data_IF_560120893466
#
_entry.id   IF_560120893466
#
_cell.length_a   1.000
_cell.length_b   1.000
_cell.length_c   1.000
_cell.angle_alpha   90.00
_cell.angle_beta   90.00
_cell.angle_gamma   90.00
#
_symmetry.space_group_name_H-M   'P 1'
#
loop_
_entity.id
_entity.type
_entity.pdbx_description
1 polymer ?
#
# COMPACT_ATOMS: atom_id res chain seq x y z
N UNK A 1 40.82 78.22 28.96
CA UNK A 1 40.82 77.19 28.05
C UNK A 1 42.72 76.19 27.90
N UNK A 2 42.55 75.16 28.46
CA UNK A 2 43.54 74.38 28.65
C UNK A 2 44.29 73.84 27.80
N UNK A 3 45.46 74.06 27.08
CA UNK A 3 46.04 74.15 26.14
C UNK A 3 46.54 72.09 26.62
N UNK A 4 46.00 71.27 25.85
CA UNK A 4 46.58 69.80 25.94
C UNK A 4 48.07 69.70 25.63
N UNK A 5 48.51 69.29 26.23
CA UNK A 5 50.35 68.89 26.24
C UNK A 5 50.30 68.16 24.48
N UNK A 6 51.63 68.58 24.27
CA UNK A 6 52.11 68.07 22.58
C UNK A 6 52.56 66.08 23.31
N UNK A 7 52.79 66.11 24.45
CA UNK A 7 52.71 64.60 24.87
C UNK A 7 51.60 63.90 24.86
N UNK A 8 50.22 64.24 25.79
CA UNK A 8 49.03 63.80 25.31
C UNK A 8 48.90 63.41 24.13
N UNK A 9 48.70 64.32 23.33
CA UNK A 9 48.43 64.22 21.87
C UNK A 9 49.14 63.05 21.20
N UNK A 10 50.59 63.10 21.25
CA UNK A 10 51.11 61.69 20.90
C UNK A 10 50.53 60.48 21.28
N UNK A 11 50.78 60.19 22.72
CA UNK A 11 49.98 59.26 23.76
C UNK A 11 48.95 58.81 23.34
N UNK A 12 47.97 59.53 22.83
CA UNK A 12 46.66 59.39 22.52
C UNK A 12 47.12 59.04 20.72
N UNK A 13 47.73 59.51 19.94
CA UNK A 13 47.85 58.85 18.30
C UNK A 13 48.53 57.40 18.81
N UNK A 14 49.25 57.12 19.16
CA UNK A 14 50.12 55.91 19.58
C UNK A 14 49.23 54.82 20.02
N UNK A 15 48.05 55.00 21.13
CA UNK A 15 47.28 54.20 21.43
C UNK A 15 46.20 54.05 20.20
N UNK A 16 45.61 54.85 19.40
CA UNK A 16 44.94 54.84 18.50
C UNK A 16 45.35 54.03 17.22
N UNK A 17 46.89 53.91 16.76
CA UNK A 17 47.59 53.23 16.55
C UNK A 17 47.48 51.59 16.62
N UNK A 18 47.83 51.70 17.53
CA UNK A 18 48.14 50.16 18.82
C UNK A 18 46.70 49.43 18.34
N UNK A 19 45.54 50.21 18.70
CA UNK A 19 44.10 49.31 18.43
C UNK A 19 43.77 49.16 16.76
N UNK A 20 43.83 50.15 16.03
CA UNK A 20 44.32 49.67 14.31
C UNK A 20 45.04 48.66 13.94
N UNK A 21 46.34 48.34 14.69
CA UNK A 21 46.94 47.41 14.33
C UNK A 21 46.26 46.11 14.79
N UNK A 22 45.53 45.88 16.09
CA UNK A 22 45.28 44.91 16.51
C UNK A 22 44.19 44.40 15.91
N UNK A 23 43.02 45.67 15.34
CA UNK A 23 41.77 45.61 14.54
C UNK A 23 42.39 44.70 13.38
N UNK A 24 43.35 45.16 12.93
CA UNK A 24 43.86 44.63 11.25
C UNK A 24 44.21 43.29 11.53
N UNK A 25 44.80 42.86 12.85
CA UNK A 25 45.39 41.37 12.96
C UNK A 25 44.00 40.66 13.15
N UNK A 26 42.88 40.79 13.24
CA UNK A 26 41.70 40.55 14.17
C UNK A 26 40.85 39.97 12.93
N UNK A 27 40.73 41.09 11.81
CA UNK A 27 40.48 41.04 10.41
C UNK A 27 40.89 40.04 9.87
N UNK A 28 42.44 40.16 9.75
CA UNK A 28 43.16 38.93 9.17
C UNK A 28 42.98 37.71 9.52
N UNK A 29 42.44 37.17 10.74
CA UNK A 29 42.76 35.88 11.26
C UNK A 29 40.94 35.71 10.63
N UNK A 30 40.07 36.32 11.31
CA UNK A 30 38.52 36.21 10.17
C UNK A 30 38.75 35.65 8.92
N UNK A 31 39.25 36.93 8.23
CA UNK A 31 39.38 35.93 6.38
C UNK A 31 40.08 34.90 6.41
N UNK A 32 41.12 34.29 7.01
CA UNK A 32 41.86 32.71 6.90
C UNK A 32 40.75 31.95 7.55
N UNK A 33 39.76 32.37 8.40
CA UNK A 33 38.77 31.26 9.11
C UNK A 33 37.72 31.29 7.75
N UNK A 34 37.20 32.27 7.48
CA UNK A 34 36.15 32.26 6.62
C UNK A 34 36.43 31.43 5.46
N UNK A 35 37.98 31.73 4.55
CA UNK A 35 38.48 31.01 3.71
C UNK A 35 38.73 29.51 3.84
N UNK A 36 39.24 29.29 4.98
CA UNK A 36 38.89 27.71 5.60
C UNK A 36 37.74 26.88 5.69
N UNK A 37 36.50 27.89 5.94
CA UNK A 37 35.41 27.56 5.81
C UNK A 37 34.49 26.92 4.69
N UNK A 38 34.82 28.31 4.27
CA UNK A 38 34.41 28.07 2.33
C UNK A 38 34.86 26.41 1.82
N UNK A 39 36.29 26.48 2.18
CA UNK A 39 36.64 25.47 1.78
C UNK A 39 35.97 23.94 2.20
N UNK A 40 36.13 23.72 3.60
CA UNK A 40 34.70 22.85 4.07
C UNK A 40 33.31 22.69 3.65
N UNK A 41 32.85 23.66 3.43
CA UNK A 41 32.02 23.85 2.91
C UNK A 41 31.35 23.27 1.25
N UNK A 42 32.48 23.36 0.78
CA UNK A 42 32.67 22.71 -0.96
C UNK A 42 32.98 21.45 -0.68
N UNK A 43 33.63 20.79 0.12
CA UNK A 43 33.81 19.46 0.59
C UNK A 43 32.95 18.79 1.05
N UNK A 44 31.77 19.06 1.70
CA UNK A 44 30.35 18.67 2.61
C UNK A 44 29.75 18.20 1.29
N UNK A 45 29.20 19.50 0.06
CA UNK A 45 28.47 19.37 -1.27
C UNK A 45 28.90 18.48 -1.41
N UNK A 46 29.99 18.18 -2.09
CA UNK A 46 31.17 17.46 -2.87
C UNK A 46 30.59 15.66 -2.32
N UNK A 47 30.55 15.67 -1.25
CA UNK A 47 30.13 14.41 -0.11
C UNK A 47 28.84 14.01 -0.48
N UNK A 48 27.94 15.01 -0.39
CA UNK A 48 26.49 15.15 0.09
C UNK A 48 26.11 14.59 -1.55
N UNK A 49 26.53 14.99 -2.42
CA UNK A 49 26.59 15.18 -3.88
C UNK A 49 26.38 13.11 -4.45
N UNK A 50 27.89 12.98 -3.67
CA UNK A 50 28.15 11.70 -4.34
C UNK A 50 27.42 10.82 -3.34
N UNK A 51 27.04 10.93 -2.02
CA UNK A 51 25.86 10.16 -1.38
C UNK A 51 24.90 9.76 -1.87
N UNK A 52 24.21 10.99 -2.77
CA UNK A 52 22.61 11.08 -3.18
C UNK A 52 22.50 10.24 -4.91
N UNK A 53 24.43 9.69 -5.28
CA UNK A 53 24.05 9.49 -6.10
C UNK A 53 24.19 8.11 -5.81
N UNK A 54 25.29 7.75 -4.71
CA UNK A 54 25.17 6.27 -4.33
C UNK A 54 23.85 5.71 -3.82
N UNK A 55 22.74 6.43 -3.48
CA UNK A 55 21.51 6.31 -2.45
C UNK A 55 20.57 5.96 -3.54
N UNK A 56 20.54 6.73 -4.90
CA UNK A 56 19.90 6.54 -6.23
C UNK A 56 20.19 5.25 -6.80
N UNK A 57 21.16 5.44 -6.98
CA UNK A 57 21.96 3.75 -7.33
C UNK A 57 20.75 2.39 -6.74
N UNK A 58 21.52 2.74 -5.52
CA UNK A 58 20.72 1.38 -4.58
C UNK A 58 19.61 1.38 -4.30
N UNK A 59 18.75 2.26 -4.52
CA UNK A 59 17.34 2.54 -5.14
C UNK A 59 17.03 2.06 -6.57
N UNK A 60 17.61 1.95 -7.42
CA UNK A 60 17.79 1.49 -8.68
C UNK A 60 17.87 -0.17 -8.75
N UNK A 61 18.55 -0.56 -8.09
CA UNK A 61 19.21 -1.92 -7.99
C UNK A 61 17.89 -2.87 -7.69
N UNK A 62 17.64 -3.76 -9.03
CA UNK A 62 16.57 -4.88 -8.80
C UNK A 62 17.22 -5.58 -7.59
N UNK A 63 15.74 -6.11 -6.62
CA UNK A 63 15.83 -6.64 -5.43
C UNK A 63 16.28 -8.11 -6.15
N UNK A 64 17.42 -8.44 -5.46
CA UNK A 64 18.03 -9.79 -6.02
C UNK A 64 16.73 -10.67 -5.78
N UNK A 65 16.76 -11.54 -7.44
CA UNK A 65 15.59 -12.50 -7.29
C UNK A 65 16.11 -13.79 -6.51
N UNK A 66 16.83 -13.94 -6.21
CA UNK A 66 16.56 -15.22 -4.67
C UNK A 66 15.22 -14.43 -4.03
N UNK A 67 15.78 -12.82 -3.25
CA UNK A 67 14.50 -12.68 -2.28
C UNK A 67 13.64 -12.14 -2.92
N UNK A 68 13.57 -11.80 -4.06
CA UNK A 68 11.89 -12.02 -4.27
C UNK A 68 11.38 -12.77 -4.46
N UNK A 69 11.61 -14.27 -5.17
CA UNK A 69 11.60 -15.18 -5.51
C UNK A 69 10.73 -16.07 -3.84
N UNK A 70 11.90 -15.49 -2.66
CA UNK A 70 11.83 -16.17 -1.44
C UNK A 70 10.55 -15.25 -0.75
N UNK A 71 10.31 -14.05 -1.61
CA UNK A 71 9.19 -13.33 -0.38
C UNK A 71 7.76 -14.17 -1.12
N UNK A 72 8.26 -14.27 -2.77
CA UNK A 72 6.46 -14.29 -3.54
C UNK A 72 6.35 -16.19 -2.78
N UNK A 73 7.43 -16.50 -2.77
CA UNK A 73 7.67 -18.53 -1.83
C UNK A 73 6.93 -18.46 -0.80
N UNK A 74 7.46 -17.30 -0.13
CA UNK A 74 6.96 -17.95 1.45
C UNK A 74 5.90 -16.91 1.85
N UNK A 75 5.16 -15.82 0.97
CA UNK A 75 4.02 -15.15 1.15
C UNK A 75 2.57 -16.49 1.50
N UNK A 76 2.28 -16.26 2.87
CA UNK A 76 0.56 -16.85 2.67
C UNK A 76 0.00 -16.13 1.97
N UNK A 77 -0.13 -15.48 1.66
CA UNK A 77 -1.53 -14.23 0.87
C UNK A 77 -0.48 -13.46 -0.45
N UNK A 78 -2.17 -13.73 -1.82
CA UNK A 78 -1.73 -13.36 -2.79
C UNK A 78 -2.85 -12.37 -3.30
N UNK A 79 -2.89 -11.46 -3.65
CA UNK A 79 -3.85 -10.57 -4.29
C UNK A 79 -3.69 -10.80 -5.60
N UNK A 80 -5.28 -11.88 -6.27
CA UNK A 80 -5.81 -12.13 -7.44
C UNK A 80 -6.00 -11.19 -8.59
N UNK A 81 -6.38 -11.57 -9.52
CA UNK A 81 -6.45 -10.38 -11.01
C UNK A 81 -7.55 -9.86 -10.19
N UNK A 82 -7.53 -8.04 -10.57
CA UNK A 82 -8.28 -7.25 -10.06
C UNK A 82 -9.81 -7.44 -11.38
N UNK A 83 -11.13 -7.56 -11.29
CA UNK A 83 -11.61 -7.37 -12.21
C UNK A 83 -12.60 -6.36 -11.91
N UNK A 84 -13.51 -5.53 -12.93
CA UNK A 84 -14.56 -4.79 -12.56
C UNK A 84 -13.61 -2.83 -13.51
N UNK A 85 -14.44 -1.98 -12.62
CA UNK A 85 -14.44 -0.85 -13.05
C UNK A 85 -13.09 -0.27 -11.82
N UNK A 86 -12.05 -0.02 -12.68
CA UNK A 86 -10.77 0.59 -11.73
C UNK A 86 -11.31 2.14 -10.83
N UNK A 87 -12.15 2.50 -11.59
CA UNK A 87 -12.98 4.57 -11.20
C UNK A 87 -14.28 4.27 -10.72
N UNK A 88 -14.90 3.17 -10.13
CA UNK A 88 -15.79 2.98 -9.50
C UNK A 88 -15.84 3.50 -8.14
N UNK A 89 -17.14 3.31 -7.23
CA UNK A 89 -17.43 3.65 -6.17
C UNK A 89 -16.03 3.66 -4.65
N UNK A 90 -16.23 3.61 -3.46
CA UNK A 90 -14.92 4.32 -2.96
C UNK A 90 -14.02 2.84 -2.74
N UNK A 91 -12.67 2.89 -2.61
CA UNK A 91 -12.17 2.02 -2.01
C UNK A 91 -12.35 1.13 -1.27
N UNK A 92 -11.66 -0.03 -1.59
CA UNK A 92 -11.38 -1.30 0.23
C UNK A 92 -10.68 -2.24 -0.05
N UNK A 93 -9.97 -2.10 1.10
CA UNK A 93 -8.99 -3.43 0.85
C UNK A 93 -9.17 -3.81 2.67
N UNK A 94 -9.72 -5.19 2.28
CA UNK A 94 -9.57 -6.40 3.74
C UNK A 94 -8.24 -6.82 3.89
N UNK A 95 -7.23 -6.51 3.30
CA UNK A 95 -5.79 -7.11 3.60
C UNK A 95 -5.75 -7.08 4.90
N UNK A 96 -6.09 -5.59 5.66
CA UNK A 96 -5.65 -5.57 7.00
C UNK A 96 -6.42 -6.77 8.05
N UNK A 97 -7.41 -7.20 7.33
CA UNK A 97 -7.91 -8.32 8.46
C UNK A 97 -7.64 -9.86 8.03
N UNK A 98 -7.15 -9.53 6.46
CA UNK A 98 -7.03 -11.05 5.76
C UNK A 98 -5.50 -11.41 5.66
N UNK A 99 -4.44 -10.67 6.21
CA UNK A 99 -2.95 -10.95 6.65
C UNK A 99 -2.19 -10.52 8.01
N UNK A 100 -3.10 -10.13 8.89
CA UNK A 100 -2.16 -9.14 10.33
C UNK A 100 -2.21 -10.94 11.63
N UNK A 101 -2.49 -12.08 10.85
CA UNK A 101 -2.28 -13.08 11.81
C UNK A 101 -0.94 -14.15 10.73
N UNK A 102 0.03 -14.20 11.59
CA UNK A 102 0.93 -14.72 11.01
C UNK A 102 0.78 -16.30 10.27
N UNK A 103 -0.63 -16.97 10.47
CA UNK A 103 -1.24 -17.91 9.64
C UNK A 103 -2.78 -17.02 8.99
N UNK A 104 -2.96 -17.45 8.08
CA UNK A 104 -4.36 -16.74 7.36
C UNK A 104 -5.57 -17.13 7.58
N UNK A 105 -6.45 -16.51 8.24
CA UNK A 105 -7.43 -16.84 8.33
C UNK A 105 -8.70 -17.43 7.19
N UNK A 106 -9.72 -18.28 7.94
CA UNK A 106 -10.46 -18.72 6.39
C UNK A 106 -12.04 -18.66 6.91
N UNK A 107 -12.31 -18.34 5.66
CA UNK A 107 -13.95 -18.24 5.25
C UNK A 107 -14.71 -19.19 5.82
N UNK A 108 -15.77 -18.52 6.65
CA UNK A 108 -16.82 -19.39 6.78
C UNK A 108 -18.12 -19.17 6.32
N UNK A 109 -18.17 -18.25 5.92
CA UNK A 109 -19.41 -18.16 4.75
C UNK A 109 -19.39 -16.92 3.99
N UNK A 110 -19.88 -16.91 2.59
CA UNK A 110 -20.02 -15.83 2.19
C UNK A 110 -21.40 -15.94 1.37
N UNK A 111 -21.72 -14.67 1.43
CA UNK A 111 -22.89 -14.19 1.14
C UNK A 111 -23.08 -13.00 -0.31
N UNK A 112 -24.38 -12.83 -0.68
CA UNK A 112 -24.29 -11.64 -1.70
C UNK A 112 -25.57 -11.50 -1.85
N UNK A 113 -26.35 -9.73 -2.13
CA UNK A 113 -27.18 -9.30 -2.37
C UNK A 113 -27.44 -9.01 -4.04
N UNK A 114 -27.98 -10.01 -4.73
CA UNK A 114 -28.29 -10.04 -6.17
C UNK A 114 -29.57 -9.11 -6.35
N UNK A 115 -29.73 -7.70 -6.70
CA UNK A 115 -30.98 -7.31 -7.49
C UNK A 115 -32.02 -7.53 -8.29
N UNK A 116 -32.98 -7.15 -8.46
CA UNK A 116 -33.54 -6.97 -10.07
C UNK A 116 -32.68 -6.47 -11.13
N UNK A 117 -32.57 -6.92 -12.33
CA UNK A 117 -31.77 -6.58 -13.18
C UNK A 117 -30.37 -7.48 -13.19
N UNK A 118 -30.44 -8.59 -12.17
CA UNK A 118 -29.20 -9.26 -12.04
C UNK A 118 -28.01 -8.72 -11.59
N UNK A 119 -27.83 -8.04 -10.91
CA UNK A 119 -26.65 -7.10 -10.13
C UNK A 119 -26.08 -7.29 -9.09
N UNK A 120 -24.78 -7.23 -8.86
CA UNK A 120 -24.20 -7.92 -7.65
C UNK A 120 -24.40 -6.15 -6.72
N UNK A 121 -25.23 -6.37 -5.64
CA UNK A 121 -25.71 -4.95 -4.84
C UNK A 121 -24.48 -4.88 -3.70
N UNK A 122 -23.94 -5.99 -3.25
CA UNK A 122 -23.25 -6.41 -2.05
C UNK A 122 -22.64 -7.59 -1.96
N UNK A 123 -21.69 -7.86 -1.24
CA UNK A 123 -20.76 -8.62 -0.68
C UNK A 123 -20.56 -8.71 0.65
N UNK A 124 -20.77 -10.38 1.16
CA UNK A 124 -20.73 -10.13 2.62
C UNK A 124 -20.17 -11.49 3.09
N UNK A 125 -18.91 -11.40 3.88
CA UNK A 125 -18.22 -12.83 4.69
C UNK A 125 -17.63 -12.85 5.88
N UNK A 126 -17.72 -13.49 6.91
CA UNK A 126 -17.10 -13.96 7.70
C UNK A 126 -15.65 -14.67 7.66
N UNK A 127 -14.63 -14.14 8.42
CA UNK A 127 -13.29 -14.41 8.73
C UNK A 127 -13.13 -15.18 10.02
N UNK A 128 -12.84 -16.52 9.92
CA UNK A 128 -12.17 -17.24 11.44
C UNK A 128 -10.99 -17.55 11.44
N UNK A 129 -10.04 -16.56 12.57
CA UNK A 129 -8.84 -16.55 12.56
C UNK A 129 -8.04 -17.80 13.40
N UNK A 130 -7.16 -18.25 13.46
CA UNK A 130 -6.27 -19.05 14.09
C UNK A 130 -6.44 -19.23 15.74
N UNK A 131 -6.45 -17.88 16.21
CA UNK A 131 -7.00 -17.58 17.32
C UNK A 131 -8.15 -17.82 18.06
N UNK A 132 -9.27 -18.45 16.67
CA UNK A 132 -10.55 -18.56 17.14
C UNK A 132 -11.30 -17.05 16.97
N UNK A 133 -10.81 -15.90 17.09
CA UNK A 133 -11.89 -14.88 17.05
C UNK A 133 -12.46 -14.79 15.39
N UNK A 134 -12.84 -13.53 15.30
CA UNK A 134 -13.89 -13.63 14.09
C UNK A 134 -14.32 -12.16 13.58
N UNK A 135 -14.33 -12.11 12.02
CA UNK A 135 -14.42 -10.67 11.54
C UNK A 135 -15.35 -10.62 10.17
N UNK A 136 -16.07 -9.73 10.18
CA UNK A 136 -17.39 -10.27 9.46
C UNK A 136 -17.24 -8.90 8.30
N UNK A 137 -16.98 -8.92 7.09
CA UNK A 137 -16.67 -7.86 6.29
C UNK A 137 -17.96 -7.63 4.98
N UNK A 138 -18.64 -6.61 4.83
CA UNK A 138 -19.92 -6.02 3.93
C UNK A 138 -18.99 -4.89 3.35
N UNK A 139 -19.11 -4.78 1.60
CA UNK A 139 -18.84 -4.13 0.68
C UNK A 139 -20.24 -4.10 -0.35
N UNK A 140 -20.03 -2.82 -1.00
CA UNK A 140 -21.55 -2.17 -1.54
C UNK A 140 -22.68 -2.16 -0.27
N UNK A 141 -24.29 -1.88 -1.20
CA UNK A 141 -25.11 -1.92 -0.36
C UNK A 141 -25.55 -2.74 1.00
N UNK A 142 -25.66 -2.10 2.15
CA UNK A 142 -25.40 -2.74 3.27
C UNK A 142 -27.28 -3.19 2.99
N UNK A 143 -27.33 -4.48 2.46
CA UNK A 143 -28.79 -4.98 2.53
C UNK A 143 -28.66 -6.68 2.64
N UNK A 144 -29.98 -7.30 3.59
CA UNK A 144 -29.88 -8.50 3.63
C UNK A 144 -29.06 -9.44 2.54
N UNK A 145 -28.12 -10.54 2.95
CA UNK A 145 -28.06 -11.34 1.71
C UNK A 145 -29.27 -12.67 1.21
N UNK A 146 -29.98 -12.30 -0.01
CA UNK A 146 -30.49 -13.20 -0.79
C UNK A 146 -29.95 -14.45 -1.17
N UNK A 147 -28.37 -14.58 -1.17
CA UNK A 147 -27.65 -15.76 -1.47
C UNK A 147 -27.05 -15.84 -0.49
N UNK A 148 -26.47 -17.31 0.15
CA UNK A 148 -25.42 -17.29 0.98
C UNK A 148 -25.28 -18.68 1.19
N UNK A 149 -24.14 -19.10 1.30
CA UNK A 149 -23.21 -20.46 1.17
C UNK A 149 -21.95 -20.21 2.85
N UNK A 150 -22.50 -21.32 3.76
CA UNK A 150 -21.96 -21.65 4.88
C UNK A 150 -20.59 -22.53 4.70
N UNK A 151 -19.61 -22.55 4.51
CA UNK A 151 -18.68 -23.30 4.61
C UNK A 151 -18.55 -24.40 5.31
N UNK A 152 -18.71 -25.43 4.86
CA UNK A 152 -18.40 -26.96 6.11
C UNK A 152 -16.44 -26.80 6.69
N UNK A 153 -16.03 -27.77 7.79
CA UNK A 153 -15.04 -28.00 8.20
C UNK A 153 -14.01 -28.09 7.14
N UNK A 154 -13.19 -27.87 6.65
CA UNK A 154 -12.05 -27.96 5.63
C UNK A 154 -12.32 -28.04 4.46
N UNK A 155 -13.48 -26.75 4.08
CA UNK A 155 -14.36 -26.55 2.79
C UNK A 155 -13.45 -24.84 2.66
N UNK A 156 -12.94 -25.12 1.27
CA UNK A 156 -12.48 -23.08 1.11
C UNK A 156 -13.24 -23.06 -0.37
N UNK A 157 -13.04 -21.36 -0.70
CA UNK A 157 -13.61 -21.26 -2.28
C UNK A 157 -12.04 -21.03 -2.94
N UNK A 158 -12.30 -21.97 -3.66
CA UNK A 158 -10.92 -21.98 -4.63
C UNK A 158 -10.90 -21.07 -6.29
N UNK A 159 -11.76 -21.07 -6.67
CA UNK A 159 -12.35 -20.23 -8.01
C UNK A 159 -13.49 -18.90 -7.42
N UNK A 160 -13.79 -17.94 -8.20
CA UNK A 160 -14.70 -17.16 -8.84
C UNK A 160 -14.74 -16.89 -10.28
N UNK A 161 -16.12 -16.83 -10.37
CA UNK A 161 -16.58 -16.64 -11.83
C UNK A 161 -16.86 -14.99 -11.95
N UNK A 162 -16.44 -13.92 -12.67
CA UNK A 162 -16.56 -12.79 -12.16
C UNK A 162 -17.39 -12.25 -13.03
N UNK A 163 -18.29 -11.71 -13.53
CA UNK A 163 -18.88 -11.30 -14.84
C UNK A 163 -19.26 -9.68 -14.58
N UNK A 164 -18.61 -8.97 -15.68
CA UNK A 164 -19.05 -7.59 -15.83
C UNK A 164 -19.77 -7.28 -16.59
N UNK A 165 -20.74 -5.87 -16.64
CA UNK A 165 -21.71 -5.53 -17.83
C UNK A 165 -21.45 -3.91 -17.84
N UNK A 166 -21.90 -3.33 -18.56
CA UNK A 166 -22.03 -1.49 -18.76
C UNK A 166 -23.48 -1.24 -17.46
N UNK A 167 -22.64 -0.18 -17.04
CA UNK A 167 -23.13 0.49 -15.55
C UNK A 167 -24.48 1.10 -16.25
N UNK A 168 -25.30 1.02 -15.29
CA UNK A 168 -26.50 1.93 -15.68
C UNK A 168 -26.99 3.52 -15.13
N UNK A 169 -25.32 3.97 -14.63
CA UNK A 169 -25.43 5.23 -14.28
C UNK A 169 -23.90 6.28 -14.86
N UNK A 170 -24.01 7.38 -14.85
CA UNK A 170 -22.91 8.08 -15.38
C UNK A 170 -21.95 8.03 -14.68
N UNK A 171 -20.39 7.79 -15.04
CA UNK A 171 -18.85 7.90 -14.44
C UNK A 171 -18.44 6.95 -13.88
N UNK A 172 -19.52 5.39 -14.55
CA UNK A 172 -19.29 4.28 -14.21
C UNK A 172 -19.13 3.45 -15.50
N UNK A 173 -18.22 2.67 -15.92
CA UNK A 173 -18.35 2.31 -17.43
C UNK A 173 -18.50 0.68 -17.38
N UNK A 174 -18.26 -0.01 -15.86
CA UNK A 174 -18.66 -1.18 -15.83
C UNK A 174 -19.00 -1.18 -14.31
N UNK A 175 -19.70 -2.69 -14.23
CA UNK A 175 -20.23 -3.01 -12.98
C UNK A 175 -20.14 -4.30 -12.68
N UNK A 176 -19.96 -5.25 -11.58
CA UNK A 176 -19.66 -6.20 -10.86
C UNK A 176 -21.24 -7.14 -11.64
N UNK A 177 -21.78 -7.69 -12.61
CA UNK A 177 -23.11 -8.05 -13.03
C UNK A 177 -23.24 -9.15 -12.14
N UNK A 178 -22.37 -10.35 -12.09
CA UNK A 178 -22.43 -11.76 -12.15
C UNK A 178 -21.24 -12.12 -10.74
N UNK A 179 -21.03 -13.13 -9.81
CA UNK A 179 -20.54 -13.42 -9.15
C UNK A 179 -20.93 -15.11 -8.79
N UNK A 180 -19.74 -15.99 -9.42
CA UNK A 180 -20.14 -17.47 -8.73
C UNK A 180 -18.70 -17.69 -8.27
N UNK A 181 -19.29 -18.29 -6.69
CA UNK A 181 -18.09 -18.95 -6.06
C UNK A 181 -17.68 -19.94 -6.14
N UNK A 182 -17.07 -21.15 -6.02
CA UNK A 182 -16.78 -22.48 -6.57
C UNK A 182 -16.23 -22.87 -5.18
N UNK A 183 -15.84 -24.14 -4.61
CA UNK A 183 -15.21 -24.51 -3.23
C UNK A 183 -14.71 -25.64 -3.72
N UNK A 184 -13.66 -25.83 -3.50
CA UNK A 184 -12.97 -27.38 -3.34
C UNK A 184 -13.60 -28.40 -3.17
N UNK A 185 -14.95 -28.80 -2.80
CA UNK A 185 -16.14 -29.44 -2.44
C UNK A 185 -17.38 -29.74 -3.64
N UNK A 186 -16.93 -28.66 -4.65
CA UNK A 186 -17.60 -28.37 -5.96
C UNK A 186 -19.01 -27.96 -5.79
N UNK A 187 -19.11 -27.52 -4.38
CA UNK A 187 -20.26 -26.34 -4.06
C UNK A 187 -19.87 -25.10 -4.66
N UNK A 188 -21.59 -24.53 -4.96
CA UNK A 188 -21.52 -23.27 -5.76
C UNK A 188 -22.57 -22.09 -4.78
N UNK A 189 -22.25 -20.71 -5.11
CA UNK A 189 -22.81 -20.12 -5.00
C UNK A 189 -23.23 -19.00 -5.76
N UNK A 190 -23.94 -18.43 -6.61
CA UNK A 190 -23.83 -17.56 -7.98
C UNK A 190 -25.27 -16.60 -7.45
N UNK A 191 -24.72 -15.44 -7.88
CA UNK A 191 -26.00 -14.28 -7.94
C UNK A 191 -25.53 -13.47 -9.50
N UNK A 192 -26.35 -13.09 -9.52
CA UNK A 192 -26.53 -11.74 -10.90
C UNK A 192 -26.74 -12.87 -11.74
N UNK A 193 -26.09 -12.08 -13.58
CA UNK A 193 -26.70 -12.67 -14.12
C UNK A 193 -25.61 -12.66 -15.47
N UNK A 194 -25.26 -13.88 -15.80
CA UNK A 194 -24.18 -14.38 -16.26
C UNK A 194 -24.11 -13.84 -18.22
N UNK A 195 -25.42 -14.27 -18.19
CA UNK A 195 -25.92 -13.86 -20.04
C UNK A 195 -25.21 -12.99 -20.41
N UNK A 196 -24.61 -12.63 -21.66
CA UNK A 196 -24.35 -11.46 -21.85
C UNK A 196 -22.81 -10.50 -21.28
N UNK A 197 -22.19 -11.26 -20.60
CA UNK A 197 -21.46 -10.91 -19.22
C UNK A 197 -20.00 -11.07 -20.10
N UNK A 198 -19.10 -10.02 -20.02
CA UNK A 198 -17.29 -10.11 -19.90
C UNK A 198 -17.17 -11.03 -18.76
N UNK A 199 -17.44 -12.47 -18.68
CA UNK A 199 -16.89 -13.24 -17.50
C UNK A 199 -15.36 -13.83 -17.38
N UNK A 200 -14.99 -13.43 -16.38
CA UNK A 200 -13.12 -13.76 -16.03
C UNK A 200 -13.32 -14.79 -14.87
N UNK A 201 -12.72 -16.04 -14.96
CA UNK A 201 -12.48 -17.25 -13.37
C UNK A 201 -11.35 -16.12 -13.29
N UNK A 202 -11.44 -16.39 -12.09
CA UNK A 202 -10.18 -16.27 -11.42
C UNK A 202 -9.87 -17.09 -10.09
N UNK A 203 -8.68 -17.95 -10.13
CA UNK A 203 -8.49 -18.72 -9.33
C UNK A 203 -7.29 -19.17 -8.06
N UNK A 204 -7.43 -19.39 -7.37
CA UNK A 204 -6.52 -19.35 -5.91
C UNK A 204 -5.05 -20.16 -6.70
N UNK A 205 -4.35 -19.76 -6.34
CA UNK A 205 -2.80 -20.41 -6.49
C UNK A 205 -2.47 -21.57 -6.80
N UNK A 206 -1.83 -22.34 -7.35
CA UNK A 206 -1.70 -23.29 -7.55
C UNK A 206 -1.47 -24.16 -6.18
N UNK A 207 -1.26 -25.10 -5.60
CA UNK A 207 -0.81 -25.92 -4.42
C UNK A 207 0.85 -25.91 -4.84
N UNK A 208 1.31 -24.80 -3.77
CA UNK A 208 3.03 -25.14 -3.91
C UNK A 208 3.53 -26.72 -3.20
N UNK A 209 3.72 -27.08 -3.29
CA UNK A 209 4.59 -27.92 -2.95
C UNK A 209 5.52 -27.78 -1.49
N UNK A 210 4.37 -27.71 -0.28
CA UNK A 210 5.22 -27.82 1.26
C UNK A 210 4.21 -26.27 1.82
N UNK A 211 3.47 -26.42 0.63
CA UNK A 211 2.25 -24.67 1.23
C UNK A 211 0.94 -25.55 1.21
N UNK A 212 0.25 -24.65 2.25
CA UNK A 212 -0.68 -25.05 2.76
C UNK A 212 -1.39 -25.09 1.23
N UNK A 213 -3.12 -25.73 1.11
CA UNK A 213 -4.19 -25.36 0.32
C UNK A 213 -4.93 -24.07 0.58
N UNK A 214 -4.91 -23.12 -0.84
CA UNK A 214 -4.92 -22.05 -1.32
C UNK A 214 -6.12 -21.79 -1.01
N UNK A 215 -7.07 -20.37 -0.36
CA UNK A 215 -8.15 -20.38 -0.33
C UNK A 215 -9.00 -19.16 -0.26
N UNK A 216 -10.09 -18.27 -0.36
CA UNK A 216 -10.39 -16.94 -0.72
C UNK A 216 -10.35 -16.59 0.85
N UNK A 217 -9.75 -15.41 1.16
CA UNK A 217 -9.39 -14.74 2.39
C UNK A 217 -10.04 -13.26 2.60
N UNK A 218 -10.57 -12.74 1.22
CA UNK A 218 -11.12 -11.30 1.02
C UNK A 218 -10.94 -11.18 -0.18
N UNK A 219 -11.12 -9.41 -0.10
CA UNK A 219 -11.01 -8.80 -1.24
C UNK A 219 -10.45 -7.50 -1.15
N UNK A 220 -10.02 -6.91 -2.12
CA UNK A 220 -9.24 -5.67 -2.50
C UNK A 220 -10.27 -5.20 -3.32
N UNK A 221 -10.61 -3.78 -3.45
CA UNK A 221 -12.08 -3.59 -4.72
C UNK A 221 -12.28 -2.38 -4.67
N UNK A 222 -13.78 -1.55 -5.43
CA UNK A 222 -14.27 -0.45 -4.90
C UNK A 222 -16.33 -0.84 -4.86
N UNK A 223 -16.78 0.09 -4.03
CA UNK A 223 -18.19 -0.39 -4.15
C UNK A 223 -18.82 1.20 -3.44
N UNK A 224 -20.04 1.35 -3.88
CA UNK A 224 -20.52 2.33 -3.07
C UNK A 224 -22.09 1.36 -2.75
N UNK A 225 -23.04 1.77 -3.94
CA UNK A 225 -24.48 1.47 -3.58
C UNK A 225 -24.23 -0.42 -4.49
N UNK A 226 -23.25 -0.11 -5.26
CA UNK A 226 -22.85 -1.43 -5.54
C UNK A 226 -21.43 -1.98 -5.53
N UNK A 227 -21.07 -3.19 -5.93
CA UNK A 227 -20.15 -4.11 -5.99
C UNK A 227 -19.27 -3.33 -7.68
N UNK A 228 -18.35 -2.97 -7.77
CA UNK A 228 -17.82 -2.21 -8.92
C UNK A 228 -16.30 -2.82 -9.63
N UNK A 229 -15.95 -3.36 -8.29
CA UNK A 229 -14.78 -4.41 -8.71
C UNK A 229 -14.15 -4.82 -7.81
N UNK A 230 -13.85 -6.30 -7.93
CA UNK A 230 -13.17 -6.96 -7.12
C UNK A 230 -11.90 -7.70 -7.21
N UNK A 231 -10.64 -7.78 -6.26
CA UNK A 231 -9.88 -8.45 -6.43
C UNK A 231 -9.62 -9.52 -5.60
N UNK A 232 -9.34 -10.56 -5.67
CA UNK A 232 -9.63 -11.56 -4.26
C UNK A 232 -8.29 -12.17 -4.04
N UNK A 233 -8.59 -11.54 -2.25
CA UNK A 233 -7.21 -12.08 -1.57
C UNK A 233 -7.15 -13.51 -1.44
N UNK A 234 -6.42 -14.61 -2.18
CA UNK A 234 -5.98 -15.73 -1.38
C UNK A 234 -5.00 -15.88 -0.47
N UNK A 235 -5.13 -17.12 0.50
CA UNK A 235 -4.75 -17.24 1.30
C UNK A 235 -4.14 -18.71 1.55
N UNK A 236 -2.88 -19.34 1.86
CA UNK A 236 -2.58 -20.59 2.28
C UNK A 236 -2.88 -20.85 3.54
N UNK A 237 -5.06 -21.52 3.80
CA UNK A 237 -5.31 -21.55 4.90
C UNK A 237 -5.60 -22.85 5.24
N UNK A 238 -5.21 -24.05 4.76
CA UNK A 238 -4.98 -25.62 5.08
C UNK A 238 -4.13 -26.59 4.71
#
# INVERSE_FOLDING_TARGET
MQLVSQQDSDTFKNDVLAILHDKDKDIRSLRTELDALKTSNANLRNELDALKESNTARALEPVPDDLQNSLTTHSLARVGQAVGDPYGGAPFDDSAGAIMAHSPPRITFIGMHACQGDRIRSISYELLYPDGSRTSFSHGKREADNRKLELHNEEYIVSLVIGTGPAPWPHTEKTIQYLKCITNEGRELEGGKRDGRDCVEVSAPENEEGKGKWGLIGFVGRSWDEVDSLSPIWGAVY
#
